data_IF_232439164710
#
_entry.id   IF_232439164710
#
_cell.length_a   1.000
_cell.length_b   1.000
_cell.length_c   1.000
_cell.angle_alpha   90.00
_cell.angle_beta   90.00
_cell.angle_gamma   90.00
#
_symmetry.space_group_name_H-M   'P 1'
#
loop_
_entity.id
_entity.type
_entity.pdbx_description
1 polymer ?
#
# COMPACT_ATOMS: atom_id res chain seq x y z
N UNK A 1 14.43 3.70 -41.73
CA UNK A 1 14.42 2.19 -41.51
C UNK A 1 15.94 1.90 -40.60
N UNK A 2 15.54 1.85 -39.23
CA UNK A 2 16.27 1.45 -38.34
C UNK A 2 16.84 0.04 -38.35
N UNK A 3 18.36 -0.52 -38.55
CA UNK A 3 18.70 -1.49 -38.08
C UNK A 3 19.08 -1.31 -37.15
N UNK A 4 18.72 -2.76 -36.28
CA UNK A 4 19.08 -3.39 -35.20
C UNK A 4 18.17 -4.54 -35.04
N UNK A 5 18.74 -5.70 -34.52
CA UNK A 5 20.01 -5.97 -34.11
C UNK A 5 20.14 -7.64 -34.09
N UNK A 6 21.54 -8.10 -34.13
CA UNK A 6 21.66 -9.69 -34.54
C UNK A 6 21.80 -10.40 -32.85
N UNK A 7 21.43 -9.75 -31.42
CA UNK A 7 21.65 -9.62 -30.29
C UNK A 7 20.34 -10.55 -29.86
N UNK A 8 21.27 -12.48 -30.02
CA UNK A 8 20.35 -13.24 -29.09
C UNK A 8 18.67 -13.04 -29.24
N UNK A 9 18.19 -14.05 -30.67
CA UNK A 9 17.18 -14.46 -30.86
C UNK A 9 16.70 -15.51 -29.53
N UNK A 10 16.34 -14.50 -28.33
CA UNK A 10 15.61 -15.61 -27.36
C UNK A 10 14.34 -15.82 -27.59
N UNK A 11 13.83 -17.68 -27.68
CA UNK A 11 12.92 -18.27 -27.72
C UNK A 11 12.11 -17.95 -26.74
N UNK A 12 10.56 -17.55 -26.42
CA UNK A 12 9.37 -17.29 -26.23
C UNK A 12 9.53 -19.06 -25.06
N UNK A 13 9.88 -18.71 -23.70
CA UNK A 13 9.63 -19.82 -22.83
C UNK A 13 8.42 -20.79 -22.60
N UNK A 14 6.94 -19.99 -23.15
CA UNK A 14 5.93 -20.45 -23.54
C UNK A 14 5.39 -20.98 -25.22
N UNK A 15 6.43 -20.49 -25.96
CA UNK A 15 6.21 -20.57 -27.26
C UNK A 15 7.59 -21.15 -28.43
N UNK A 16 7.73 -22.70 -28.14
CA UNK A 16 8.94 -22.93 -28.77
C UNK A 16 9.16 -22.78 -30.43
N UNK A 17 8.24 -21.53 -31.02
CA UNK A 17 7.94 -21.28 -32.22
C UNK A 17 8.57 -19.86 -33.05
N UNK A 18 8.41 -19.24 -31.56
CA UNK A 18 8.47 -17.35 -31.31
C UNK A 18 9.55 -17.04 -30.74
N UNK A 19 10.76 -16.39 -31.66
CA UNK A 19 11.65 -15.87 -31.50
C UNK A 19 11.36 -14.31 -30.41
N UNK A 20 11.87 -13.53 -29.32
CA UNK A 20 11.15 -12.29 -29.00
C UNK A 20 12.63 -11.48 -28.56
N UNK A 21 12.42 -10.10 -28.51
CA UNK A 21 13.23 -9.83 -27.85
C UNK A 21 12.63 -8.94 -26.93
N UNK A 22 11.65 -9.24 -26.48
CA UNK A 22 10.77 -8.23 -25.28
C UNK A 22 11.40 -9.62 -23.97
N UNK A 23 11.11 -8.80 -23.05
CA UNK A 23 11.52 -9.14 -21.35
C UNK A 23 11.10 -8.58 -20.40
N UNK A 24 10.29 -9.92 -19.53
CA UNK A 24 9.40 -9.31 -18.58
C UNK A 24 10.45 -8.50 -17.24
N UNK A 25 9.75 -7.39 -17.37
CA UNK A 25 10.79 -6.21 -16.15
C UNK A 25 10.75 -6.43 -14.77
N UNK A 26 9.93 -7.99 -14.07
CA UNK A 26 10.20 -8.94 -12.95
C UNK A 26 10.92 -10.18 -12.55
N UNK A 27 11.15 -10.64 -14.26
CA UNK A 27 11.31 -11.99 -13.56
C UNK A 27 12.59 -12.24 -15.24
N UNK A 28 12.59 -11.05 -15.53
CA UNK A 28 13.66 -11.15 -16.62
C UNK A 28 13.63 -11.79 -18.15
N UNK A 29 12.69 -13.21 -18.02
CA UNK A 29 12.28 -14.17 -18.66
C UNK A 29 12.05 -13.56 -20.45
N UNK A 30 12.54 -14.01 -21.33
CA UNK A 30 11.84 -13.64 -22.57
C UNK A 30 11.00 -14.26 -22.84
N UNK A 31 9.55 -13.46 -23.42
CA UNK A 31 8.12 -13.44 -23.56
C UNK A 31 7.60 -13.04 -25.16
N UNK A 32 7.11 -13.21 -25.33
CA UNK A 32 6.26 -12.67 -26.98
C UNK A 32 5.48 -11.81 -26.62
N UNK A 33 4.85 -11.12 -27.75
CA UNK A 33 4.41 -9.73 -27.76
C UNK A 33 2.84 -10.56 -27.23
N UNK A 34 2.29 -11.86 -27.79
CA UNK A 34 1.08 -12.74 -27.62
C UNK A 34 1.08 -12.99 -25.95
N UNK A 35 1.62 -13.19 -25.16
CA UNK A 35 1.72 -13.63 -23.89
C UNK A 35 2.46 -12.21 -22.85
N UNK A 36 3.21 -11.06 -23.34
CA UNK A 36 3.09 -9.85 -22.86
C UNK A 36 1.82 -9.43 -22.55
N UNK A 37 1.61 -8.93 -21.16
CA UNK A 37 0.39 -8.17 -20.68
C UNK A 37 0.88 -6.59 -20.28
N UNK A 38 0.29 -5.71 -21.13
CA UNK A 38 0.31 -4.62 -20.89
C UNK A 38 -0.35 -4.40 -19.02
N UNK A 39 0.76 -3.74 -18.41
CA UNK A 39 0.18 -2.87 -16.98
C UNK A 39 0.83 -2.08 -16.67
N UNK A 40 -0.11 -1.06 -16.30
CA UNK A 40 0.98 0.31 -16.03
C UNK A 40 2.28 0.78 -16.06
N UNK A 41 2.93 -0.56 -15.51
CA UNK A 41 4.74 -0.61 -14.99
C UNK A 41 5.52 -0.69 -16.02
N UNK A 42 4.82 -1.17 -17.73
CA UNK A 42 5.12 -2.34 -18.43
C UNK A 42 4.71 -3.12 -18.70
N UNK A 43 5.63 -4.25 -19.72
CA UNK A 43 4.88 -5.63 -20.11
C UNK A 43 5.43 -6.66 -18.94
N UNK A 44 4.79 -7.23 -18.76
CA UNK A 44 4.97 -8.27 -17.75
C UNK A 44 4.15 -9.92 -17.88
N UNK A 45 4.76 -10.89 -17.68
CA UNK A 45 4.53 -12.16 -17.89
C UNK A 45 3.56 -13.00 -16.96
N UNK A 46 2.32 -13.49 -17.42
CA UNK A 46 1.35 -14.26 -17.13
C UNK A 46 1.61 -14.51 -15.67
N UNK A 47 2.44 -15.38 -15.31
CA UNK A 47 2.93 -16.36 -13.97
C UNK A 47 3.33 -15.20 -13.42
N UNK A 48 3.94 -13.93 -13.58
CA UNK A 48 4.33 -13.02 -12.72
C UNK A 48 2.97 -12.20 -12.07
N UNK A 49 1.89 -11.81 -13.25
CA UNK A 49 0.04 -11.73 -12.74
C UNK A 49 -0.23 -12.13 -11.68
N UNK A 50 -0.48 -13.60 -12.11
CA UNK A 50 -0.96 -14.40 -11.11
C UNK A 50 -0.46 -14.40 -9.53
N UNK A 51 0.76 -14.65 -9.70
CA UNK A 51 1.09 -14.41 -8.05
C UNK A 51 0.80 -13.02 -7.53
N UNK A 52 0.96 -11.47 -8.27
CA UNK A 52 0.19 -10.70 -8.20
C UNK A 52 -0.74 -10.69 -7.47
N UNK A 53 -1.94 -11.35 -8.60
CA UNK A 53 -3.43 -11.11 -8.02
C UNK A 53 -3.77 -12.59 -7.04
N UNK A 54 -2.99 -12.97 -6.54
CA UNK A 54 -3.81 -13.98 -5.44
C UNK A 54 -3.40 -13.25 -4.06
N UNK A 55 -2.63 -12.31 -4.12
CA UNK A 55 -2.30 -11.30 -2.84
C UNK A 55 -3.84 -10.89 -2.41
N UNK A 56 -4.42 -9.88 -3.63
CA UNK A 56 -5.40 -9.34 -3.37
C UNK A 56 -6.89 -10.18 -3.16
N UNK A 57 -6.52 -11.45 -4.32
CA UNK A 57 -7.92 -12.28 -4.20
C UNK A 57 -7.95 -12.80 -2.74
N UNK A 58 -6.82 -12.99 -1.64
CA UNK A 58 -6.62 -13.95 -0.72
C UNK A 58 -6.93 -12.67 0.43
N UNK A 59 -6.74 -11.36 0.11
CA UNK A 59 -7.38 -10.64 0.89
C UNK A 59 -8.33 -10.38 1.76
N UNK A 60 -8.48 -11.36 3.47
CA UNK A 60 -9.68 -11.20 3.68
C UNK A 60 -10.50 -9.97 3.96
N UNK A 61 -11.86 -10.03 4.51
CA UNK A 61 -12.14 -8.88 5.01
C UNK A 61 -11.84 -8.55 6.51
N UNK A 62 -11.19 -9.43 7.19
CA UNK A 62 -10.61 -8.70 8.25
C UNK A 62 -8.89 -8.31 7.88
N UNK A 63 -8.47 -8.55 7.21
CA UNK A 63 -7.17 -7.73 6.50
C UNK A 63 -7.61 -6.49 6.70
N UNK A 64 -8.37 -6.09 6.10
CA UNK A 64 -9.35 -4.19 6.13
C UNK A 64 -9.26 -3.94 7.34
N UNK A 65 -9.64 -4.66 8.33
CA UNK A 65 -10.17 -4.38 9.66
C UNK A 65 -8.32 -4.28 10.30
N UNK A 66 -7.53 -4.92 10.11
CA UNK A 66 -6.12 -4.95 10.57
C UNK A 66 -5.16 -3.63 10.28
N UNK A 67 -5.41 -3.29 8.95
CA UNK A 67 -5.06 -1.90 8.04
C UNK A 67 -5.81 -0.85 8.58
N UNK A 68 -7.09 -1.24 9.29
CA UNK A 68 -7.75 -0.05 10.00
C UNK A 68 -6.92 0.17 11.21
N UNK A 69 -6.89 -1.10 11.79
CA UNK A 69 -6.16 -0.75 13.34
C UNK A 69 -4.16 -0.50 12.93
N UNK A 70 -3.29 -0.39 12.57
CA UNK A 70 -2.55 0.47 12.47
C UNK A 70 -2.41 1.90 11.90
N UNK A 71 -2.83 2.43 12.81
CA UNK A 71 -3.00 4.26 12.72
C UNK A 71 -4.26 4.55 12.54
N UNK A 72 -5.40 4.34 13.28
CA UNK A 72 -5.90 5.85 14.59
C UNK A 72 -4.73 5.80 14.88
N UNK A 73 -4.52 7.12 15.93
CA UNK A 73 -3.23 7.18 16.83
C UNK A 73 -3.88 7.14 18.26
N UNK A 74 -3.56 6.30 18.72
CA UNK A 74 -3.90 6.33 20.28
C UNK A 74 -2.87 7.34 20.54
N UNK A 75 -2.76 8.33 20.63
CA UNK A 75 -2.93 9.67 21.32
C UNK A 75 -3.64 11.15 20.40
N UNK A 76 -4.65 11.17 21.29
CA UNK A 76 -5.04 12.65 21.81
C UNK A 76 -5.23 12.42 23.38
N UNK A 77 -5.08 13.01 23.85
CA UNK A 77 -5.50 13.05 25.28
C UNK A 77 -6.44 13.20 25.32
N UNK A 78 -7.68 12.71 26.54
CA UNK A 78 -8.98 13.14 27.16
C UNK A 78 -10.17 12.83 26.51
N UNK A 79 -10.93 12.00 26.21
CA UNK A 79 -12.13 11.93 26.52
C UNK A 79 -12.77 12.86 27.83
N UNK A 80 -13.16 13.96 27.09
CA UNK A 80 -13.33 15.28 28.24
C UNK A 80 -15.24 15.32 28.65
N UNK A 81 -15.64 14.33 28.88
CA UNK A 81 -17.23 13.44 28.75
C UNK A 81 -17.59 13.07 30.35
N UNK A 82 -17.15 13.27 31.79
CA UNK A 82 -17.92 12.22 32.28
C UNK A 82 -18.11 13.79 33.27
N UNK A 83 -19.27 14.78 33.06
CA UNK A 83 -19.64 15.87 33.92
C UNK A 83 -19.58 15.04 35.34
N UNK A 84 -19.62 16.70 36.21
CA UNK A 84 -20.15 17.28 36.19
C UNK A 84 -19.12 18.74 35.99
N UNK A 85 -19.23 19.17 34.44
CA UNK A 85 -18.54 20.14 33.95
C UNK A 85 -18.88 21.74 34.91
N UNK A 86 -19.99 21.35 35.98
CA UNK A 86 -19.89 22.64 36.81
C UNK A 86 -18.81 22.80 37.85
N UNK A 87 -18.55 21.95 38.25
CA UNK A 87 -17.40 21.80 39.16
C UNK A 87 -15.98 21.74 39.04
N UNK A 88 -16.57 21.55 37.56
CA UNK A 88 -14.33 21.74 37.56
C UNK A 88 -14.56 23.35 37.34
N UNK A 89 -15.33 24.36 36.47
CA UNK A 89 -14.91 25.04 36.58
C UNK A 89 -14.71 25.89 38.05
N UNK A 90 -16.31 25.73 39.00
CA UNK A 90 -15.48 26.36 39.99
C UNK A 90 -14.52 26.45 40.61
N UNK A 91 -14.27 25.11 40.82
CA UNK A 91 -12.83 24.57 41.39
C UNK A 91 -11.68 25.28 40.44
N UNK A 92 -11.28 25.54 39.52
CA UNK A 92 -10.22 26.30 38.68
C UNK A 92 -10.45 27.90 39.05
N UNK A 93 -12.09 28.24 39.15
CA UNK A 93 -11.95 29.92 38.93
C UNK A 93 -11.96 29.96 40.89
N UNK A 94 -11.82 29.10 41.90
CA UNK A 94 -11.72 29.55 43.04
C UNK A 94 -10.26 29.09 43.45
N UNK A 95 -9.60 28.62 42.93
CA UNK A 95 -8.02 28.06 42.80
C UNK A 95 -7.11 29.63 42.48
N UNK A 96 -7.60 30.17 41.54
CA UNK A 96 -6.86 31.35 40.90
C UNK A 96 -7.28 32.29 41.93
N UNK A 97 -8.76 32.57 42.41
CA UNK A 97 -8.74 33.71 43.14
C UNK A 97 -7.87 33.20 44.78
N UNK A 98 -7.50 31.96 45.00
CA UNK A 98 -7.09 31.48 46.46
C UNK A 98 -5.81 32.13 46.47
N UNK A 99 -5.07 31.29 45.00
CA UNK A 99 -3.47 31.63 45.14
C UNK A 99 -3.22 33.42 44.83
N UNK A 100 -4.38 33.56 44.36
CA UNK A 100 -4.21 35.37 44.26
C UNK A 100 -4.28 36.18 45.69
N UNK A 101 -5.07 35.65 46.54
CA UNK A 101 -5.00 36.28 48.22
C UNK A 101 -4.24 35.79 49.13
N UNK A 102 -3.32 34.85 49.18
CA UNK A 102 -2.33 34.31 49.84
C UNK A 102 -1.33 34.38 49.42
N UNK A 103 -0.81 34.46 48.22
CA UNK A 103 0.49 35.20 47.77
C UNK A 103 0.82 36.46 47.69
#
# INVERSE_FOLDING_TARGET
KPMSDIENTLTCTFHPKRETQLRCNRCEKPICIKCAIHTPTGYRCQECIRSQQKIFVTTKWFDYIRSYNHRDCFFPGQPADTLPGFLHNFYCFWSWIFGCLVG
#
